data_IF_916113491241
#
_entry.id   IF_916113491241
#
_cell.length_a   1.000
_cell.length_b   1.000
_cell.length_c   1.000
_cell.angle_alpha   90.00
_cell.angle_beta   90.00
_cell.angle_gamma   90.00
#
_symmetry.space_group_name_H-M   'P 1'
#
loop_
_entity.id
_entity.type
_entity.pdbx_description
1 polymer ?
#
# COMPACT_ATOMS: atom_id res chain seq x y z
N UNK A 1 -31.13 -8.25 -29.27
CA UNK A 1 -30.84 -9.28 -28.30
C UNK A 1 -29.52 -9.40 -27.41
N UNK A 2 -28.61 -9.91 -28.08
CA UNK A 2 -27.42 -10.28 -27.46
C UNK A 2 -26.60 -9.01 -27.78
N UNK A 3 -26.65 -7.63 -28.62
CA UNK A 3 -25.79 -5.94 -28.46
C UNK A 3 -26.44 -5.36 -27.30
N UNK A 4 -27.88 -5.66 -26.76
CA UNK A 4 -28.46 -4.98 -25.70
C UNK A 4 -27.79 -5.51 -24.53
N UNK A 5 -27.69 -7.06 -24.29
CA UNK A 5 -27.02 -7.70 -23.09
C UNK A 5 -25.83 -7.02 -23.03
N UNK A 6 -25.10 -7.44 -24.18
CA UNK A 6 -23.38 -6.70 -24.20
C UNK A 6 -23.28 -5.23 -23.79
N UNK A 7 -24.03 -4.64 -24.39
CA UNK A 7 -24.49 -2.76 -23.72
C UNK A 7 -24.59 -2.88 -22.58
N UNK A 8 -25.29 -3.76 -21.44
CA UNK A 8 -25.76 -3.67 -20.48
C UNK A 8 -24.68 -3.79 -19.32
N UNK A 9 -24.09 -5.46 -20.36
CA UNK A 9 -22.94 -6.06 -19.61
C UNK A 9 -21.47 -4.61 -19.64
N UNK A 10 -21.08 -4.15 -20.68
CA UNK A 10 -20.08 -3.18 -20.64
C UNK A 10 -20.42 -2.19 -19.43
N UNK A 11 -21.93 -1.63 -19.81
CA UNK A 11 -22.31 -0.56 -18.13
C UNK A 11 -21.78 -0.84 -16.99
N UNK A 12 -22.01 -2.28 -16.75
CA UNK A 12 -21.74 -2.82 -15.19
C UNK A 12 -20.36 -3.20 -15.07
N UNK A 13 -19.94 -3.59 -16.15
CA UNK A 13 -18.41 -3.18 -16.05
C UNK A 13 -17.50 -2.28 -15.98
N UNK A 14 -17.76 -1.26 -16.57
CA UNK A 14 -17.53 0.72 -16.57
C UNK A 14 -17.58 0.76 -15.10
N UNK A 15 -19.29 0.30 -14.45
CA UNK A 15 -19.39 0.83 -13.16
C UNK A 15 -18.30 0.10 -11.81
N UNK A 16 -18.13 -0.54 -12.20
CA UNK A 16 -17.48 -1.55 -11.06
C UNK A 16 -16.43 -1.29 -11.52
N UNK A 17 -15.54 -1.48 -12.39
CA UNK A 17 -13.72 -0.77 -12.64
C UNK A 17 -14.30 0.55 -12.40
N UNK A 18 -15.10 1.58 -11.94
CA UNK A 18 -15.02 3.10 -11.51
C UNK A 18 -14.67 3.32 -10.22
N UNK A 19 -15.96 1.80 -9.57
CA UNK A 19 -15.39 1.89 -8.22
C UNK A 19 -14.31 1.31 -8.15
N UNK A 20 -13.76 -0.15 -8.72
CA UNK A 20 -12.48 -0.40 -7.63
C UNK A 20 -11.08 0.73 -7.74
N UNK A 21 -11.27 1.75 -9.37
CA UNK A 21 -10.16 2.57 -9.47
C UNK A 21 -10.20 3.46 -8.17
N UNK A 22 -11.78 4.12 -7.87
CA UNK A 22 -11.79 4.88 -6.75
C UNK A 22 -11.51 4.13 -4.75
N UNK A 23 -11.86 3.30 -4.96
CA UNK A 23 -11.96 2.56 -3.47
C UNK A 23 -10.01 2.26 -3.69
N UNK A 24 -8.80 1.96 -4.96
CA UNK A 24 -7.64 1.96 -4.93
C UNK A 24 -6.97 3.72 -4.49
N UNK A 25 -7.81 4.36 -4.71
CA UNK A 25 -7.26 5.96 -4.88
C UNK A 25 -7.97 5.97 -2.92
N UNK A 26 -8.51 5.60 -2.95
CA UNK A 26 -9.29 6.10 -0.69
C UNK A 26 -8.08 5.09 -0.29
N UNK A 27 -7.71 4.22 -0.55
CA UNK A 27 -6.85 3.10 0.00
C UNK A 27 -5.21 4.00 -0.25
N UNK A 28 -4.78 4.15 -0.96
CA UNK A 28 -3.62 5.25 -1.04
C UNK A 28 -3.91 6.50 -0.43
N UNK A 29 -5.02 6.82 -0.02
CA UNK A 29 -4.81 8.00 0.72
C UNK A 29 -4.50 8.10 2.31
N UNK A 30 -5.59 6.80 2.56
CA UNK A 30 -5.35 6.06 3.66
C UNK A 30 -3.54 6.04 4.20
N UNK A 31 -3.13 5.11 3.23
CA UNK A 31 -1.80 4.85 2.91
C UNK A 31 -1.29 5.70 3.70
N UNK A 32 -0.49 7.03 2.86
CA UNK A 32 -0.62 8.31 2.76
C UNK A 32 -0.49 8.84 4.20
N UNK A 33 -1.72 8.84 4.98
CA UNK A 33 -2.05 9.40 5.98
C UNK A 33 -1.70 8.85 7.47
N UNK A 34 -1.54 7.32 7.03
CA UNK A 34 -1.18 6.30 8.37
C UNK A 34 0.45 6.81 8.50
N UNK A 35 1.28 6.67 7.05
CA UNK A 35 2.63 6.90 6.97
C UNK A 35 2.99 8.70 7.90
N UNK A 36 2.21 9.29 7.27
CA UNK A 36 2.25 10.77 7.86
C UNK A 36 2.29 10.47 9.33
N UNK A 37 1.58 10.22 9.51
CA UNK A 37 0.91 9.99 11.32
C UNK A 37 2.30 9.44 12.12
N UNK A 38 2.83 8.26 11.57
CA UNK A 38 3.81 7.66 12.11
C UNK A 38 5.66 8.71 11.67
N UNK A 39 5.28 9.69 11.22
CA UNK A 39 6.55 10.38 11.21
C UNK A 39 6.96 11.24 12.16
N UNK A 40 6.34 11.57 13.38
CA UNK A 40 6.60 11.75 14.62
C UNK A 40 7.57 11.04 15.69
N UNK A 41 7.46 9.87 15.79
CA UNK A 41 7.91 8.59 16.59
C UNK A 41 9.13 8.50 15.71
N UNK A 42 8.98 8.31 14.50
CA UNK A 42 10.51 8.30 13.72
C UNK A 42 11.49 9.07 13.51
N UNK A 43 11.16 10.85 13.61
CA UNK A 43 11.68 11.54 13.97
C UNK A 43 12.75 11.47 15.42
N UNK A 44 12.23 11.16 16.67
CA UNK A 44 12.93 10.82 17.94
C UNK A 44 13.70 9.23 17.89
N UNK A 45 13.75 7.88 17.32
CA UNK A 45 14.24 7.40 17.12
C UNK A 45 15.64 7.45 16.23
N UNK A 46 15.52 8.39 14.88
CA UNK A 46 16.45 8.58 14.28
C UNK A 46 17.57 9.51 14.90
N UNK A 47 16.72 10.51 15.79
CA UNK A 47 18.01 11.25 16.78
C UNK A 47 18.66 10.28 17.74
N UNK A 48 17.89 9.81 18.51
CA UNK A 48 18.30 9.06 19.22
C UNK A 48 19.93 7.80 18.66
N UNK A 49 19.40 7.15 17.70
CA UNK A 49 20.49 6.44 16.87
C UNK A 49 21.22 7.49 16.29
N UNK A 50 21.54 8.58 16.17
CA UNK A 50 22.38 9.79 15.68
C UNK A 50 23.29 10.01 16.68
N UNK A 51 22.75 10.36 17.93
CA UNK A 51 23.89 9.89 18.95
C UNK A 51 24.19 8.85 19.86
N UNK A 52 24.07 7.62 19.26
CA UNK A 52 24.76 6.40 19.48
C UNK A 52 25.92 6.12 18.20
N UNK A 53 25.81 7.32 17.35
CA UNK A 53 26.87 7.21 16.43
C UNK A 53 26.61 6.20 14.65
N UNK A 54 25.07 6.34 14.69
CA UNK A 54 25.28 5.86 13.54
C UNK A 54 24.88 6.82 12.43
N UNK A 55 25.55 5.97 11.40
CA UNK A 55 25.27 7.13 9.91
C UNK A 55 24.33 7.17 9.26
N UNK A 56 23.90 8.36 8.67
CA UNK A 56 22.68 8.60 7.86
C UNK A 56 22.38 7.38 6.85
N UNK A 57 23.78 6.87 6.17
CA UNK A 57 22.99 5.32 5.45
C UNK A 57 22.78 4.21 6.28
N UNK A 58 22.68 3.94 7.42
CA UNK A 58 22.38 3.33 8.14
C UNK A 58 20.69 3.25 7.97
N UNK A 59 20.35 4.18 8.75
CA UNK A 59 18.94 4.90 9.35
C UNK A 59 18.09 4.91 7.73
N UNK A 60 18.80 5.20 6.69
CA UNK A 60 17.99 5.26 5.32
C UNK A 60 17.59 3.23 4.72
N UNK A 61 18.86 2.33 5.42
CA UNK A 61 18.74 1.11 5.07
C UNK A 61 17.44 0.06 5.97
N UNK A 62 17.59 1.07 7.11
CA UNK A 62 16.69 0.31 8.13
C UNK A 62 15.04 0.52 8.11
N UNK A 63 14.86 1.90 7.54
CA UNK A 63 13.74 2.66 7.45
C UNK A 63 13.06 1.55 6.05
N UNK A 64 14.09 1.67 4.90
CA UNK A 64 14.15 1.25 3.27
C UNK A 64 13.59 -0.78 3.43
N UNK A 65 13.99 -1.07 4.20
CA UNK A 65 13.97 -2.49 4.98
C UNK A 65 12.61 -2.53 5.75
N UNK A 66 12.53 -1.78 6.75
CA UNK A 66 10.77 -1.70 7.50
C UNK A 66 9.70 -1.62 6.48
N UNK A 67 9.48 -0.65 5.88
CA UNK A 67 8.67 -0.55 4.85
C UNK A 67 8.51 -1.14 3.74
N UNK A 68 9.53 -2.09 2.75
CA UNK A 68 9.82 -3.14 2.44
C UNK A 68 8.62 -4.60 3.12
N UNK A 69 9.14 -5.04 4.32
CA UNK A 69 8.55 -5.67 5.16
C UNK A 69 7.17 -5.25 5.33
N UNK A 70 7.01 -4.47 5.80
CA UNK A 70 5.35 -3.68 5.66
C UNK A 70 4.31 -3.65 4.02
N UNK A 71 5.30 -3.51 3.56
CA UNK A 71 4.57 -3.77 2.01
C UNK A 71 4.28 -4.97 1.84
N UNK A 72 5.22 -6.21 1.94
CA UNK A 72 5.31 -7.01 1.40
C UNK A 72 4.31 -8.02 2.15
N UNK A 73 3.69 -7.52 3.29
CA UNK A 73 3.05 -8.46 4.47
C UNK A 73 1.90 -7.27 4.05
N UNK A 74 1.45 -6.44 4.17
CA UNK A 74 0.14 -6.03 3.39
C UNK A 74 -0.03 -6.31 1.65
N UNK A 75 1.09 -6.42 0.62
CA UNK A 75 -0.03 -7.39 -0.28
C UNK A 75 0.03 -8.65 0.04
N UNK A 76 0.51 -10.01 0.70
CA UNK A 76 0.35 -10.68 0.65
C UNK A 76 -0.83 -11.02 1.28
N UNK A 77 -1.07 -10.48 2.31
CA UNK A 77 -2.85 -10.48 3.12
C UNK A 77 -3.88 -10.03 2.01
N UNK A 78 -3.30 -9.42 1.31
CA UNK A 78 -4.45 -8.61 0.19
C UNK A 78 -4.52 -9.92 -0.78
N UNK A 79 -3.02 -10.11 -1.43
CA UNK A 79 -3.64 -11.21 -2.34
C UNK A 79 -4.50 -12.36 -2.03
N UNK A 80 -4.19 -12.94 -0.75
CA UNK A 80 -4.64 -13.90 -0.09
C UNK A 80 -5.75 -13.88 0.28
N UNK A 81 -6.19 -12.04 0.57
CA UNK A 81 -8.32 -12.61 1.22
C UNK A 81 -8.29 -12.44 -0.42
N UNK A 82 -7.95 -11.94 -1.70
CA UNK A 82 -8.56 -11.77 -3.00
C UNK A 82 -8.76 -12.75 -4.00
N UNK A 83 -7.55 -14.27 -3.31
CA UNK A 83 -7.74 -15.28 -3.97
C UNK A 83 -9.45 -15.99 -3.09
N UNK A 84 -9.18 -15.97 -2.23
CA UNK A 84 -9.90 -16.60 -1.16
C UNK A 84 -11.42 -16.04 -0.94
N UNK A 85 -11.73 -14.87 -1.39
CA UNK A 85 -13.00 -13.94 -1.75
C UNK A 85 -13.14 -14.73 -2.79
N UNK A 86 -12.21 -14.75 -4.15
CA UNK A 86 -12.20 -15.09 -5.38
C UNK A 86 -12.85 -16.34 -5.49
N UNK A 87 -12.12 -17.46 -4.60
CA UNK A 87 -12.61 -18.92 -4.34
C UNK A 87 -14.15 -18.73 -4.22
N UNK A 88 -14.40 -18.27 -2.52
CA UNK A 88 -15.66 -18.45 -2.53
C UNK A 88 -16.84 -18.15 -3.10
N UNK A 89 -16.59 -17.41 -3.74
CA UNK A 89 -17.34 -16.43 -4.76
C UNK A 89 -17.59 -17.35 -6.18
N UNK A 90 -16.62 -17.74 -6.46
CA UNK A 90 -16.91 -19.29 -8.05
C UNK A 90 -17.36 -20.63 -7.14
N UNK A 91 -17.44 -20.70 -5.98
CA UNK A 91 -17.79 -22.02 -5.27
C UNK A 91 -19.16 -22.10 -4.83
N UNK A 92 -19.55 -20.78 -4.12
CA UNK A 92 -20.53 -20.61 -3.87
C UNK A 92 -21.83 -19.96 -4.97
N UNK A 93 -21.46 -19.20 -5.77
CA UNK A 93 -22.28 -18.57 -6.38
C UNK A 93 -22.50 -18.73 -7.69
N UNK A 94 -21.29 -19.18 -8.30
CA UNK A 94 -21.25 -19.74 -9.71
C UNK A 94 -20.85 -21.14 -10.16
N UNK A 95 -20.22 -22.05 -9.74
CA UNK A 95 -20.38 -23.42 -9.47
C UNK A 95 -19.34 -23.85 -10.55
N UNK A 96 -18.17 -22.57 -10.71
CA UNK A 96 -17.35 -23.10 -11.77
C UNK A 96 -15.74 -23.37 -11.20
N UNK A 97 -15.29 -23.65 -11.85
CA UNK A 97 -13.87 -24.07 -11.48
C UNK A 97 -12.96 -22.88 -11.70
N UNK A 98 -12.47 -22.51 -10.10
CA UNK A 98 -11.48 -21.75 -10.10
C UNK A 98 -10.24 -22.10 -10.15
N UNK A 99 -9.45 -21.09 -11.33
CA UNK A 99 -8.30 -21.18 -11.36
C UNK A 99 -7.74 -19.95 -11.20
N UNK A 100 -6.79 -19.91 -9.83
CA UNK A 100 -5.73 -18.60 -9.61
C UNK A 100 -4.98 -18.80 -10.82
N UNK A 101 -5.01 -17.35 -11.51
CA UNK A 101 -4.06 -17.03 -11.97
C UNK A 101 -2.46 -16.19 -11.54
N UNK A 102 -1.14 -17.01 -11.35
CA UNK A 102 -0.47 -16.49 -10.77
C UNK A 102 0.42 -15.34 -11.51
N UNK A 103 0.35 -15.27 -12.33
CA UNK A 103 0.60 -13.97 -13.59
C UNK A 103 0.44 -12.54 -12.62
N UNK A 104 -0.63 -12.46 -12.97
CA UNK A 104 -1.61 -10.93 -12.39
C UNK A 104 -1.04 -10.30 -11.28
N UNK A 105 -0.99 -12.28 -10.01
CA UNK A 105 -0.65 -11.71 -8.65
C UNK A 105 0.55 -11.45 -8.74
N UNK A 106 1.53 -11.70 -8.87
CA UNK A 106 2.99 -11.62 -9.12
C UNK A 106 3.07 -10.01 -9.42
N UNK A 107 2.35 -9.41 -11.01
CA UNK A 107 2.31 -8.37 -10.87
C UNK A 107 1.91 -7.37 -9.96
N UNK A 108 1.08 -7.43 -9.32
CA UNK A 108 0.44 -6.85 -8.24
C UNK A 108 1.11 -6.70 -7.05
N UNK A 109 2.10 -7.67 -6.31
CA UNK A 109 2.40 -8.32 -5.50
C UNK A 109 4.04 -7.32 -5.69
N UNK A 110 4.81 -7.24 -6.48
CA UNK A 110 5.91 -6.25 -7.18
C UNK A 110 5.51 -5.07 -7.19
N UNK A 111 4.86 -4.16 -7.67
CA UNK A 111 3.74 -2.93 -7.90
C UNK A 111 3.17 -2.62 -6.56
N UNK A 112 2.40 -3.35 -5.95
CA UNK A 112 2.32 -2.66 -4.81
C UNK A 112 3.14 -2.67 -3.49
N UNK A 113 4.21 -3.38 -3.66
CA UNK A 113 5.09 -3.61 -2.56
C UNK A 113 6.15 -2.43 -2.68
N UNK A 114 6.96 -2.06 -4.24
CA UNK A 114 7.40 -1.32 -4.83
C UNK A 114 7.15 0.06 -3.99
N UNK A 115 5.69 0.70 -4.65
CA UNK A 115 4.78 1.42 -4.52
C UNK A 115 4.72 2.18 -2.99
N UNK A 116 4.45 0.79 -1.90
CA UNK A 116 4.67 1.12 -0.62
C UNK A 116 6.48 1.46 -0.10
N UNK A 117 7.34 1.06 -0.89
CA UNK A 117 8.28 1.71 -0.24
C UNK A 117 8.73 2.49 -0.69
N UNK A 118 8.26 3.17 -2.07
CA UNK A 118 8.56 4.65 -2.54
C UNK A 118 7.89 5.92 -1.83
N UNK A 119 6.67 5.28 -1.53
CA UNK A 119 5.71 6.04 -0.35
C UNK A 119 6.63 6.30 1.26
N UNK A 120 6.98 5.28 1.63
CA UNK A 120 7.80 5.31 2.62
C UNK A 120 8.78 6.26 2.50
N UNK A 121 9.72 5.96 1.74
CA UNK A 121 11.01 6.42 1.64
C UNK A 121 10.80 7.91 0.81
N UNK A 122 9.82 8.48 0.34
CA UNK A 122 9.59 9.61 -0.17
C UNK A 122 8.89 10.86 1.24
N UNK A 123 8.22 9.89 1.99
CA UNK A 123 7.79 10.75 2.91
C UNK A 123 8.67 10.43 3.84
N UNK A 124 9.89 9.39 4.42
CA UNK A 124 10.91 9.40 4.78
C UNK A 124 12.22 10.70 4.47
N UNK A 125 12.13 11.07 3.19
CA UNK A 125 13.07 12.25 3.17
C UNK A 125 12.71 13.33 3.39
N UNK A 126 11.38 13.45 3.06
CA UNK A 126 10.72 14.92 4.11
C UNK A 126 10.87 14.85 5.26
N UNK A 127 11.12 13.83 5.82
CA UNK A 127 11.30 14.11 7.62
C UNK A 127 12.14 14.35 7.88
N UNK A 128 13.18 13.86 7.17
CA UNK A 128 14.81 14.01 7.61
C UNK A 128 15.34 15.47 7.16
N UNK A 129 14.65 15.86 5.87
CA UNK A 129 15.18 17.28 5.81
C UNK A 129 14.02 18.54 6.43
N UNK A 130 13.36 17.95 7.37
CA UNK A 130 12.57 19.38 7.97
C UNK A 130 13.39 19.66 9.26
N UNK A 131 13.70 20.53 9.48
CA UNK A 131 14.06 20.95 11.16
C UNK A 131 13.79 20.25 12.19
N UNK A 132 14.37 19.84 12.83
CA UNK A 132 13.56 19.09 14.50
C UNK A 132 12.53 20.15 14.99
N UNK A 133 13.30 21.59 15.18
CA UNK A 133 12.82 22.64 15.68
C UNK A 133 11.33 23.23 15.49
N UNK A 134 10.41 22.57 14.65
CA UNK A 134 9.12 23.14 14.15
C UNK A 134 8.44 21.84 15.22
N UNK A 135 8.52 20.78 15.10
CA UNK A 135 7.54 20.04 15.99
C UNK A 135 7.27 19.97 17.04
N UNK A 136 8.67 20.83 18.10
CA UNK A 136 8.89 21.27 19.06
C UNK A 136 8.03 22.24 19.73
N UNK A 137 7.64 22.96 18.52
CA UNK A 137 6.68 24.17 18.20
C UNK A 137 5.68 23.95 18.40
N UNK A 138 5.36 23.02 17.89
CA UNK A 138 3.28 22.93 17.76
C UNK A 138 2.84 21.92 19.37
N UNK A 139 3.83 21.45 20.22
CA UNK A 139 3.45 21.30 21.59
C UNK A 139 3.10 22.60 22.13
N UNK A 140 3.67 23.53 22.27
CA UNK A 140 3.59 24.94 23.19
C UNK A 140 2.15 25.64 22.59
#
# INVERSE_FOLDING_TARGET
>A
ILRSVETVLNKVSFVIRFMALFSILTGLVVLISSVVLSKFQRVKESVLLRTLGAQRSQILWINALEYFLLGTLATFTGIGLSIAGSWAFARFILDIPFTPNLWPAAAVFFSITLLTVLIGMLNSREVVSKPPLEVLRQEI
#
